data_IF_701072997311
#
_entry.id   IF_701072997311
#
_cell.length_a   1.000
_cell.length_b   1.000
_cell.length_c   1.000
_cell.angle_alpha   90.00
_cell.angle_beta   90.00
_cell.angle_gamma   90.00
#
_symmetry.space_group_name_H-M   'P 1'
#
loop_
_entity.id
_entity.type
_entity.pdbx_description
1 polymer ?
#
# COMPACT_ATOMS: atom_id res chain seq x y z
N UNK A 1 -13.95 -1.81 3.05
CA UNK A 1 -12.66 -1.20 3.28
C UNK A 1 -12.33 -1.60 5.08
N UNK A 2 -11.16 -1.85 5.06
CA UNK A 2 -10.36 -2.34 6.31
C UNK A 2 -9.33 -1.24 6.98
N UNK A 3 -9.90 -0.64 8.14
CA UNK A 3 -9.04 -0.14 8.35
C UNK A 3 -8.34 -0.22 10.04
N UNK A 4 -7.08 0.11 9.97
CA UNK A 4 -6.24 -0.20 11.61
C UNK A 4 -6.61 0.85 11.84
N UNK A 5 -6.95 1.25 13.25
CA UNK A 5 -6.70 2.58 14.04
C UNK A 5 -5.97 2.52 14.93
N UNK A 6 -4.93 3.17 15.01
CA UNK A 6 -4.00 3.43 16.47
C UNK A 6 -4.12 4.54 17.08
N UNK A 7 -4.69 4.31 18.16
CA UNK A 7 -5.15 5.43 19.26
C UNK A 7 -5.39 4.67 20.98
N UNK A 8 -4.86 5.04 21.84
CA UNK A 8 -4.09 4.72 22.94
C UNK A 8 -5.70 5.35 23.83
N UNK A 9 -5.79 6.24 23.75
CA UNK A 9 -6.99 7.19 24.49
C UNK A 9 -8.24 6.41 23.67
N UNK A 10 -9.09 5.85 24.98
CA UNK A 10 -9.82 4.95 24.89
C UNK A 10 -11.53 5.71 24.63
N UNK A 11 -11.36 6.95 25.18
CA UNK A 11 -12.58 8.05 25.10
C UNK A 11 -12.44 8.34 22.72
N UNK A 12 -11.35 8.71 22.87
CA UNK A 12 -11.13 8.75 21.34
C UNK A 12 -11.59 7.84 20.30
N UNK A 13 -10.79 6.65 20.46
CA UNK A 13 -10.60 5.57 19.94
C UNK A 13 -12.05 4.72 19.53
N UNK A 14 -13.29 4.38 20.82
CA UNK A 14 -14.51 4.03 20.96
C UNK A 14 -15.25 5.35 20.03
N UNK A 15 -15.23 6.35 19.71
CA UNK A 15 -15.80 7.57 19.28
C UNK A 15 -15.09 7.42 17.43
N UNK A 16 -13.90 7.35 17.39
CA UNK A 16 -13.87 6.78 16.48
C UNK A 16 -14.25 5.37 15.24
N UNK A 17 -13.95 4.53 16.24
CA UNK A 17 -14.33 3.15 15.73
C UNK A 17 -16.08 3.39 15.43
N UNK A 18 -16.47 4.04 16.32
CA UNK A 18 -18.17 4.20 16.36
C UNK A 18 -18.64 4.67 15.18
N UNK A 19 -17.97 5.92 14.58
CA UNK A 19 -18.38 6.82 13.57
C UNK A 19 -17.84 5.90 12.09
N UNK A 20 -16.69 5.24 12.15
CA UNK A 20 -16.07 4.87 10.94
C UNK A 20 -16.83 3.30 10.74
N UNK A 21 -17.11 2.88 11.62
CA UNK A 21 -18.44 1.64 11.43
C UNK A 21 -19.95 2.07 11.12
N UNK A 22 -20.59 3.18 11.79
CA UNK A 22 -21.49 3.53 11.07
C UNK A 22 -21.35 3.80 9.74
N UNK A 23 -19.98 4.14 9.14
CA UNK A 23 -20.02 4.90 7.82
C UNK A 23 -19.58 3.48 6.44
N UNK A 24 -20.19 2.10 7.22
CA UNK A 24 -19.34 1.06 6.41
C UNK A 24 -17.88 0.45 6.13
N UNK A 25 -17.10 1.21 7.38
CA UNK A 25 -15.99 0.65 7.75
C UNK A 25 -15.79 -0.48 8.02
N UNK A 26 -14.72 -1.32 8.21
CA UNK A 26 -14.74 -2.50 9.24
C UNK A 26 -13.26 -2.22 10.02
N UNK A 27 -13.48 -2.00 11.36
CA UNK A 27 -12.35 -0.81 11.78
C UNK A 27 -11.82 -2.21 12.44
N UNK A 28 -10.08 -2.19 12.94
CA UNK A 28 -9.76 -2.67 13.54
C UNK A 28 -8.82 -1.79 14.95
N UNK A 29 -8.59 -1.80 16.06
CA UNK A 29 -7.77 -0.83 17.15
C UNK A 29 -6.85 -1.80 17.30
N UNK A 30 -5.70 -1.15 17.80
CA UNK A 30 -4.45 -0.99 18.37
C UNK A 30 -4.50 0.08 19.00
N UNK A 31 -3.84 0.06 20.53
CA UNK A 31 -3.47 1.07 21.42
C UNK A 31 -2.13 1.21 21.39
N UNK A 32 -1.38 0.80 20.70
CA UNK A 32 0.04 1.19 20.77
C UNK A 32 1.11 0.27 19.82
N UNK A 33 2.30 0.69 19.63
CA UNK A 33 3.30 0.31 18.10
C UNK A 33 3.08 -1.17 18.06
N UNK A 34 3.54 -1.51 19.29
CA UNK A 34 4.38 -3.40 19.57
C UNK A 34 3.01 -3.92 18.66
N UNK A 35 1.89 -3.70 19.52
CA UNK A 35 0.58 -4.16 19.18
C UNK A 35 0.18 -4.41 17.26
N UNK A 36 0.71 -2.78 17.15
CA UNK A 36 0.29 -2.26 15.28
C UNK A 36 1.11 -3.39 14.39
N UNK A 37 2.26 -3.54 15.06
CA UNK A 37 3.51 -4.27 14.44
C UNK A 37 3.37 -5.46 14.20
N UNK A 38 2.75 -6.61 15.34
CA UNK A 38 2.23 -7.73 14.88
C UNK A 38 1.00 -7.93 14.62
N UNK A 39 0.42 -6.87 14.00
CA UNK A 39 -0.88 -6.66 13.07
C UNK A 39 -0.48 -6.44 11.39
N UNK A 40 0.60 -5.91 11.18
CA UNK A 40 0.85 -5.54 9.72
C UNK A 40 0.38 -6.98 9.03
N UNK A 41 0.43 -8.26 9.52
CA UNK A 41 -0.19 -9.23 8.10
C UNK A 41 -1.44 -9.17 8.32
N UNK A 42 -2.04 -8.46 8.73
CA UNK A 42 -3.18 -8.24 7.77
C UNK A 42 -3.54 -7.13 6.37
N UNK A 43 -4.40 -7.69 5.89
CA UNK A 43 -5.29 -7.04 4.83
C UNK A 43 -6.03 -5.72 5.27
N UNK A 44 -4.89 -4.73 5.00
CA UNK A 44 -5.33 -3.48 5.38
C UNK A 44 -5.76 -2.17 4.24
N UNK A 45 -6.42 -1.50 4.24
CA UNK A 45 -6.72 -0.27 3.03
C UNK A 45 -6.07 1.18 3.50
N UNK A 46 -6.46 0.97 5.29
CA UNK A 46 -5.77 2.29 5.39
C UNK A 46 -5.51 2.27 6.58
N UNK A 47 -4.12 2.85 7.28
CA UNK A 47 -4.14 3.23 8.35
C UNK A 47 -4.23 4.44 9.15
N UNK A 48 -4.87 4.72 10.56
CA UNK A 48 -5.04 5.64 11.00
C UNK A 48 -4.17 5.65 12.84
N UNK A 49 -3.06 6.48 12.10
CA UNK A 49 -2.03 6.35 13.38
C UNK A 49 -1.81 7.79 14.10
N UNK A 50 -2.52 7.69 15.45
CA UNK A 50 -1.70 9.31 16.14
C UNK A 50 -0.34 9.43 16.51
N UNK A 51 0.47 10.31 16.58
CA UNK A 51 1.62 10.32 16.63
C UNK A 51 2.00 10.11 18.06
N UNK A 52 1.52 10.45 19.25
CA UNK A 52 1.56 10.40 20.26
C UNK A 52 0.97 8.80 20.98
N UNK A 53 2.14 8.02 20.70
CA UNK A 53 2.04 6.66 21.58
C UNK A 53 2.45 6.48 22.64
N UNK A 54 1.76 5.21 23.74
CA UNK A 54 2.46 4.97 24.73
C UNK A 54 3.11 4.61 24.97
N UNK A 55 4.58 3.86 23.95
CA UNK A 55 5.69 3.00 23.69
C UNK A 55 6.48 3.24 23.08
N UNK A 56 5.85 4.43 21.91
CA UNK A 56 6.62 5.01 21.06
C UNK A 56 6.05 6.13 20.36
N UNK A 57 6.69 6.75 18.91
CA UNK A 57 6.27 7.61 18.22
C UNK A 57 5.51 7.15 16.99
N UNK A 58 4.31 7.47 16.48
CA UNK A 58 3.29 7.40 15.36
C UNK A 58 4.04 7.74 14.21
N UNK A 59 5.75 8.65 13.89
CA UNK A 59 6.31 8.95 13.23
C UNK A 59 7.12 7.68 12.54
N UNK A 60 8.16 7.40 13.90
CA UNK A 60 9.11 6.03 13.64
C UNK A 60 7.77 4.61 13.04
N UNK A 61 7.36 4.62 13.69
CA UNK A 61 5.71 3.03 13.35
C UNK A 61 5.38 3.70 11.76
N UNK A 62 4.91 4.76 11.51
CA UNK A 62 4.88 5.29 9.91
C UNK A 62 6.13 4.55 9.15
N UNK A 63 7.31 5.05 9.44
CA UNK A 63 8.83 4.70 8.28
C UNK A 63 8.48 2.58 8.63
N UNK A 64 8.07 2.33 9.51
CA UNK A 64 8.44 0.42 9.78
C UNK A 64 6.98 -0.08 8.83
N UNK A 65 6.14 0.89 8.86
CA UNK A 65 4.78 -0.05 8.22
C UNK A 65 5.27 0.31 6.83
N UNK A 66 5.59 1.55 6.13
CA UNK A 66 6.07 1.93 5.27
C UNK A 66 7.06 1.02 4.50
N UNK A 67 7.86 0.03 5.44
CA UNK A 67 9.16 -0.89 5.06
C UNK A 67 8.52 -2.39 4.21
N UNK A 68 6.95 -2.25 5.25
CA UNK A 68 6.08 -3.94 4.96
C UNK A 68 5.09 -3.51 4.14
N UNK A 69 4.71 -2.34 3.76
CA UNK A 69 3.33 -2.31 2.89
C UNK A 69 3.12 -0.97 2.40
N UNK A 70 2.46 -0.89 1.32
CA UNK A 70 2.53 0.62 0.67
C UNK A 70 1.01 1.61 1.24
N UNK A 71 0.49 0.87 2.07
CA UNK A 71 -0.79 1.19 2.22
C UNK A 71 -0.91 2.49 2.88
N UNK A 72 -1.76 3.36 2.63
CA UNK A 72 -1.57 4.76 2.93
C UNK A 72 -2.33 4.70 4.63
N UNK A 73 -1.25 6.32 5.02
CA UNK A 73 -1.24 6.77 6.38
C UNK A 73 -2.21 7.46 6.81
N UNK A 74 -2.77 7.79 7.66
CA UNK A 74 -3.33 9.30 8.03
C UNK A 74 -2.92 9.62 9.15
N UNK A 75 -2.07 10.45 9.87
CA UNK A 75 -1.87 11.21 11.17
C UNK A 75 -3.28 11.61 11.52
N UNK A 76 -3.30 11.38 13.10
CA UNK A 76 -4.23 11.97 13.79
C UNK A 76 -3.01 12.40 14.65
N UNK A 77 -3.12 13.87 15.51
CA UNK A 77 -2.00 14.76 16.16
C UNK A 77 -2.33 15.76 17.03
N UNK A 78 -2.10 16.08 18.32
CA UNK A 78 -2.28 17.14 18.86
C UNK A 78 -0.98 18.29 18.23
N UNK A 79 0.01 17.48 17.81
CA UNK A 79 1.22 18.33 17.14
C UNK A 79 0.63 19.24 15.71
N UNK A 80 0.54 20.53 15.91
CA UNK A 80 0.50 21.44 14.94
C UNK A 80 1.07 22.17 13.93
N UNK A 81 2.62 22.25 14.62
CA UNK A 81 3.86 22.81 14.25
C UNK A 81 4.37 22.36 13.02
N UNK A 82 4.84 23.55 11.90
CA UNK A 82 4.81 23.05 11.05
C UNK A 82 6.32 22.06 10.63
N UNK A 83 6.75 21.99 11.35
CA UNK A 83 8.10 21.16 10.94
C UNK A 83 7.36 19.43 11.19
N UNK A 84 6.13 19.10 12.01
CA UNK A 84 6.22 18.04 12.61
C UNK A 84 5.03 17.39 11.53
N UNK A 85 4.42 18.48 10.91
CA UNK A 85 3.37 17.95 9.42
C UNK A 85 3.96 17.92 8.35
N UNK A 86 5.12 18.45 8.37
CA UNK A 86 6.04 18.28 7.04
C UNK A 86 6.75 16.80 6.94
N UNK A 87 7.61 17.06 8.12
CA UNK A 87 8.26 15.58 8.67
C UNK A 87 6.84 14.17 8.12
N UNK A 88 6.19 14.47 8.99
CA UNK A 88 5.08 13.49 9.01
C UNK A 88 4.79 13.37 7.40
N UNK A 89 4.59 14.01 6.20
CA UNK A 89 4.75 14.17 4.98
C UNK A 89 5.67 13.56 3.62
N UNK A 90 7.05 13.65 4.35
CA UNK A 90 8.30 13.23 4.29
C UNK A 90 8.37 11.58 4.28
N UNK A 91 7.54 11.31 5.41
CA UNK A 91 7.73 9.76 5.64
C UNK A 91 6.89 9.23 4.94
N UNK A 92 6.04 9.81 3.80
CA UNK A 92 5.14 9.09 3.12
C UNK A 92 3.65 8.86 3.35
N UNK A 93 3.09 9.61 4.33
CA UNK A 93 1.99 9.75 4.63
C UNK A 93 0.74 10.54 3.58
N UNK A 94 -0.43 10.31 3.77
CA UNK A 94 -1.58 10.54 2.52
C UNK A 94 -1.74 11.94 2.63
N UNK A 95 -2.08 11.86 4.93
CA UNK A 95 -2.76 12.95 4.94
C UNK A 95 -2.35 13.37 6.78
N UNK A 96 -2.62 14.25 7.11
CA UNK A 96 -1.90 14.89 8.31
C UNK A 96 -3.49 15.64 8.49
N UNK A 97 -3.86 15.32 10.09
CA UNK A 97 -5.11 15.75 10.47
C UNK A 97 -5.16 16.53 11.93
N UNK A 98 -4.85 17.62 12.70
CA UNK A 98 -5.13 18.07 13.79
C UNK A 98 -5.59 17.64 14.68
N UNK A 99 -5.80 17.84 16.24
CA UNK A 99 -6.64 17.49 16.83
C UNK A 99 -6.53 18.76 17.58
N UNK A 100 -8.12 19.43 18.04
CA UNK A 100 -9.65 18.67 17.30
C UNK A 100 -10.03 18.50 16.47
N UNK A 101 -10.43 17.62 15.80
CA UNK A 101 -11.04 17.67 14.25
C UNK A 101 -12.44 17.03 14.84
N UNK A 102 -12.95 17.38 13.89
CA UNK A 102 -14.19 16.65 13.49
C UNK A 102 -14.55 15.53 12.68
N UNK A 103 -15.58 14.56 12.73
CA UNK A 103 -15.43 13.26 12.51
C UNK A 103 -16.19 13.54 10.98
N UNK A 104 -16.38 14.53 10.63
CA UNK A 104 -16.66 15.32 9.15
C UNK A 104 -15.72 15.23 8.00
N UNK A 105 -14.67 15.74 8.77
CA UNK A 105 -13.39 15.87 8.49
C UNK A 105 -12.54 14.70 8.13
N UNK A 106 -12.34 14.28 9.10
CA UNK A 106 -11.64 12.68 9.08
C UNK A 106 -12.48 11.67 7.60
N UNK A 107 -13.81 11.73 7.82
CA UNK A 107 -14.92 10.81 6.61
C UNK A 107 -14.17 11.14 5.38
N UNK A 108 -13.91 13.33 5.32
CA UNK A 108 -13.93 13.76 3.96
C UNK A 108 -12.46 13.50 3.19
N UNK A 109 -11.35 13.05 4.62
CA UNK A 109 -9.82 12.88 3.91
C UNK A 109 -9.87 11.40 3.93
N UNK A 110 -10.41 10.26 4.45
CA UNK A 110 -10.83 9.10 3.69
C UNK A 110 -11.16 8.93 2.78
N UNK A 111 -12.28 9.39 2.48
CA UNK A 111 -12.83 9.47 0.98
C UNK A 111 -12.26 9.91 -0.13
N UNK A 112 -10.95 10.91 0.24
CA UNK A 112 -10.40 11.29 -0.89
C UNK A 112 -9.11 10.25 -0.85
N UNK A 113 -8.69 9.74 -0.26
CA UNK A 113 -7.60 8.60 -0.23
C UNK A 113 -8.16 7.09 -0.96
N UNK A 114 -9.37 7.38 -0.79
CA UNK A 114 -9.92 5.84 -1.21
C UNK A 114 -10.13 6.26 -2.50
N UNK A 115 -10.76 7.40 -2.81
CA UNK A 115 -10.96 7.91 -4.67
C UNK A 115 -9.53 8.15 -5.11
N UNK A 116 -8.43 8.20 -5.07
CA UNK A 116 -7.51 7.85 -5.49
C UNK A 116 -7.11 6.36 -5.56
N UNK A 117 -7.03 5.50 -4.38
CA UNK A 117 -7.11 4.63 -4.38
C UNK A 117 -7.83 3.64 -5.57
N UNK A 118 -9.19 3.84 -5.61
CA UNK A 118 -10.53 3.40 -6.65
C UNK A 118 -9.68 3.85 -7.80
N UNK A 119 -8.76 4.83 -7.90
CA UNK A 119 -8.55 5.21 -9.63
C UNK A 119 -7.46 4.17 -9.99
N UNK A 120 -6.89 3.34 -8.95
CA UNK A 120 -5.27 2.72 -8.76
C UNK A 120 -6.15 1.21 -9.11
N UNK A 121 -7.18 0.77 -8.36
CA UNK A 121 -7.70 -0.24 -8.77
C UNK A 121 -7.63 -0.77 -9.82
N UNK A 122 -7.99 -0.39 -11.20
CA UNK A 122 -8.03 -0.73 -12.40
C UNK A 122 -6.87 -0.16 -13.33
N UNK A 123 -5.41 -0.38 -13.71
CA UNK A 123 -5.16 -0.10 -15.19
C UNK A 123 -5.06 -0.69 -15.89
N UNK A 124 -5.14 0.21 -17.49
CA UNK A 124 -5.19 -0.51 -18.47
C UNK A 124 -3.78 -0.36 -19.75
N UNK A 125 -3.23 -1.10 -20.18
CA UNK A 125 -1.96 -1.09 -21.24
C UNK A 125 -1.87 -1.81 -22.14
N UNK A 126 -2.72 -0.72 -23.21
CA UNK A 126 -2.90 -1.46 -24.47
C UNK A 126 -4.38 -2.39 -24.58
N UNK A 127 -3.95 -3.96 -24.74
CA UNK A 127 -5.30 -4.89 -24.65
C UNK A 127 -4.90 -5.70 -22.93
N UNK A 128 -4.15 -5.02 -22.03
CA UNK A 128 -4.20 -5.55 -21.21
C UNK A 128 -4.48 -4.39 -20.08
N UNK A 129 -5.60 -5.52 -19.10
CA UNK A 129 -5.99 -4.70 -17.96
C UNK A 129 -5.42 -5.44 -16.88
N UNK A 130 -5.06 -4.78 -15.36
CA UNK A 130 -4.91 -5.36 -13.91
C UNK A 130 -5.87 -4.80 -13.22
N UNK A 131 -7.03 -5.47 -12.37
CA UNK A 131 -7.52 -4.96 -11.78
C UNK A 131 -6.79 -5.33 -10.14
N UNK A 132 -6.67 -4.57 -9.59
CA UNK A 132 -6.11 -4.92 -7.92
C UNK A 132 -6.61 -5.10 -7.27
N UNK A 133 -7.88 -4.92 -7.02
CA UNK A 133 -8.83 -5.49 -6.03
C UNK A 133 -9.27 -7.01 -6.12
N UNK A 134 -9.76 -7.36 -7.65
CA UNK A 134 -9.78 -8.97 -7.72
C UNK A 134 -8.77 -9.68 -8.02
N UNK A 135 -7.30 -9.07 -7.80
CA UNK A 135 -6.19 -9.71 -8.19
C UNK A 135 -6.23 -10.06 -9.30
N UNK A 136 -6.74 -9.44 -10.38
CA UNK A 136 -7.03 -10.50 -11.68
C UNK A 136 -6.14 -9.44 -13.21
N UNK A 137 -5.56 -10.20 -13.75
CA UNK A 137 -4.97 -9.77 -15.20
C UNK A 137 -6.07 -10.12 -16.20
N UNK A 138 -6.38 -9.26 -17.31
CA UNK A 138 -7.19 -9.44 -18.53
C UNK A 138 -6.39 -9.00 -19.45
N UNK A 139 -6.47 -9.92 -20.82
CA UNK A 139 -6.33 -9.55 -22.16
C UNK A 139 -7.45 -9.43 -22.98
N UNK A 140 -7.64 -8.59 -23.75
CA UNK A 140 -8.67 -8.13 -24.26
C UNK A 140 -10.05 -8.37 -23.86
N UNK A 141 -10.36 -8.44 -22.39
CA UNK A 141 -11.11 -9.11 -21.52
C UNK A 141 -11.16 -9.84 -21.30
N UNK A 142 -10.13 -10.95 -21.61
CA UNK A 142 -10.70 -12.20 -21.26
C UNK A 142 -9.81 -12.49 -19.65
N UNK A 143 -9.71 -13.17 -18.60
CA UNK A 143 -9.09 -13.57 -17.93
C UNK A 143 -7.58 -14.66 -18.56
N UNK A 144 -6.78 -13.92 -17.69
CA UNK A 144 -5.07 -14.48 -17.57
C UNK A 144 -4.76 -15.01 -16.37
N UNK A 145 -4.55 -16.48 -16.52
CA UNK A 145 -4.45 -17.19 -15.08
C UNK A 145 -2.35 -16.76 -15.00
N UNK A 146 -2.11 -15.98 -14.47
CA UNK A 146 -1.10 -15.99 -13.42
C UNK A 146 -0.82 -16.55 -12.38
N UNK A 147 0.31 -16.82 -11.34
CA UNK A 147 0.87 -17.47 -10.55
C UNK A 147 0.65 -16.76 -9.34
N UNK A 148 0.52 -16.29 -8.01
CA UNK A 148 0.72 -15.65 -7.45
C UNK A 148 1.86 -14.53 -7.44
N UNK A 149 3.04 -14.92 -7.46
CA UNK A 149 4.24 -14.32 -8.03
C UNK A 149 4.46 -14.12 -9.44
N UNK A 150 3.48 -13.96 -10.36
CA UNK A 150 3.44 -13.23 -11.75
C UNK A 150 2.78 -12.07 -11.78
N UNK A 151 1.58 -12.60 -10.70
CA UNK A 151 0.73 -11.23 -10.11
C UNK A 151 1.74 -10.59 -9.92
N UNK A 152 2.57 -10.48 -8.70
CA UNK A 152 2.80 -9.61 -7.81
C UNK A 152 3.69 -8.92 -8.64
N UNK A 153 4.67 -9.54 -9.10
CA UNK A 153 5.64 -8.99 -10.48
C UNK A 153 4.78 -7.98 -11.45
N UNK A 154 3.51 -8.61 -12.16
CA UNK A 154 2.76 -7.60 -13.57
C UNK A 154 2.35 -6.45 -12.23
N UNK A 155 1.87 -6.42 -11.34
CA UNK A 155 1.81 -5.19 -9.96
C UNK A 155 2.06 -4.70 -10.20
N UNK A 156 3.42 -5.04 -9.71
CA UNK A 156 4.65 -4.12 -9.39
C UNK A 156 4.78 -3.12 -10.19
N UNK A 157 5.00 -3.81 -11.69
CA UNK A 157 5.17 -3.20 -12.79
C UNK A 157 4.39 -2.04 -13.29
N UNK A 158 3.42 -2.96 -13.18
CA UNK A 158 1.73 -1.75 -13.56
C UNK A 158 2.07 -0.50 -12.88
N UNK A 159 2.13 -0.69 -11.47
CA UNK A 159 2.13 0.51 -10.62
C UNK A 159 3.41 1.17 -10.63
N UNK A 160 4.19 0.90 -11.36
CA UNK A 160 5.86 1.54 -11.58
C UNK A 160 5.96 1.95 -13.30
N UNK A 161 4.59 1.69 -13.78
CA UNK A 161 4.85 2.32 -15.11
C UNK A 161 5.78 3.10 -15.83
N UNK A 162 6.63 3.17 -16.96
CA UNK A 162 7.42 3.77 -17.54
C UNK A 162 9.07 4.35 -16.70
N UNK A 163 9.22 3.56 -15.22
CA UNK A 163 10.07 3.28 -14.22
C UNK A 163 10.64 2.58 -14.45
N UNK A 164 12.26 2.91 -14.30
CA UNK A 164 12.81 1.27 -14.30
C UNK A 164 12.59 0.90 -12.92
N UNK A 165 12.77 -0.83 -12.50
CA UNK A 165 12.79 -1.27 -11.44
C UNK A 165 13.86 -2.02 -11.65
N UNK A 166 14.71 -1.94 -10.74
CA UNK A 166 15.99 -2.48 -10.34
C UNK A 166 15.44 -3.82 -10.08
N UNK A 167 16.73 -4.78 -10.15
CA UNK A 167 16.53 -6.64 -9.66
C UNK A 167 16.57 -6.17 -8.29
N UNK A 168 17.55 -5.38 -7.78
CA UNK A 168 17.43 -5.62 -6.26
C UNK A 168 15.76 -5.15 -6.02
N UNK A 169 15.38 -3.87 -6.33
CA UNK A 169 14.14 -3.54 -6.13
C UNK A 169 13.08 -4.58 -5.95
N UNK A 170 13.08 -5.23 -7.24
CA UNK A 170 12.19 -6.45 -7.53
C UNK A 170 12.35 -7.68 -6.82
N UNK A 171 13.80 -7.67 -6.43
CA UNK A 171 13.55 -9.42 -5.57
C UNK A 171 13.20 -8.90 -3.83
N UNK A 172 13.87 -7.68 -3.15
CA UNK A 172 13.57 -6.86 -1.98
C UNK A 172 11.82 -7.33 -1.74
N UNK A 173 11.08 -6.65 -2.76
CA UNK A 173 9.29 -6.91 -2.80
C UNK A 173 9.20 -7.50 -3.03
N UNK A 174 9.62 -8.56 -3.77
CA UNK A 174 8.58 -10.18 -3.76
C UNK A 174 8.92 -11.21 -3.22
N UNK A 175 10.00 -11.30 -2.67
CA UNK A 175 10.58 -12.64 -1.82
C UNK A 175 10.89 -12.78 -0.27
N UNK A 176 10.56 -10.75 0.42
CA UNK A 176 10.91 -10.87 1.99
C UNK A 176 9.55 -11.40 2.34
N UNK A 177 8.45 -11.29 1.60
CA UNK A 177 6.84 -11.89 2.40
C UNK A 177 7.27 -13.89 2.67
N UNK A 178 7.77 -14.34 1.47
CA UNK A 178 7.90 -15.71 1.13
C UNK A 178 8.70 -16.89 1.98
N UNK A 179 9.85 -15.93 2.50
CA UNK A 179 10.92 -17.11 3.53
C UNK A 179 11.49 -17.76 2.37
N UNK A 180 11.65 -18.02 1.51
CA UNK A 180 12.53 -18.41 0.74
C UNK A 180 12.89 -17.36 -0.06
N UNK A 181 14.78 -17.88 -0.07
CA UNK A 181 15.92 -16.81 -1.14
C UNK A 181 16.03 -17.57 -2.31
N UNK A 182 15.16 -16.42 -3.62
CA UNK A 182 14.98 -16.87 -4.73
C UNK A 182 16.65 -16.32 -5.70
N UNK A 183 17.18 -17.02 -5.79
CA UNK A 183 18.10 -16.83 -7.02
C UNK A 183 18.16 -15.72 -8.06
N UNK A 184 18.71 -14.70 -8.00
CA UNK A 184 19.04 -13.67 -9.13
C UNK A 184 18.60 -14.17 -10.59
N UNK A 185 18.45 -15.34 -11.22
CA UNK A 185 18.59 -16.32 -12.36
C UNK A 185 16.74 -16.90 -12.32
N UNK A 186 16.17 -16.92 -11.22
CA UNK A 186 14.76 -17.32 -11.16
C UNK A 186 13.72 -15.66 -11.35
N UNK A 187 14.35 -14.58 -11.43
CA UNK A 187 13.44 -13.13 -12.00
C UNK A 187 13.46 -13.43 -12.96
N UNK A 188 14.59 -13.76 -13.97
CA UNK A 188 14.52 -13.32 -15.57
C UNK A 188 13.53 -14.77 -16.17
N UNK A 189 13.32 -15.86 -15.25
CA UNK A 189 12.36 -16.56 -15.96
C UNK A 189 10.72 -16.43 -15.59
N UNK A 190 10.49 -15.94 -14.39
CA UNK A 190 9.27 -15.09 -14.29
C UNK A 190 9.06 -13.77 -15.12
N UNK A 191 10.17 -13.31 -15.55
CA UNK A 191 9.63 -12.10 -16.90
C UNK A 191 9.23 -13.15 -18.28
N UNK A 192 9.88 -13.95 -18.37
CA UNK A 192 9.84 -14.50 -19.47
C UNK A 192 8.31 -15.10 -19.54
N UNK A 193 8.32 -15.39 -18.28
CA UNK A 193 6.93 -16.15 -18.37
C UNK A 193 5.86 -15.08 -18.32
N UNK A 194 5.87 -14.27 -17.87
CA UNK A 194 5.20 -13.18 -17.73
C UNK A 194 4.49 -12.22 -19.67
N UNK A 195 6.21 -12.19 -20.09
CA UNK A 195 5.79 -11.93 -21.15
C UNK A 195 4.81 -13.10 -22.30
N UNK A 196 5.70 -14.04 -21.96
CA UNK A 196 4.66 -15.80 -22.94
C UNK A 196 3.14 -15.30 -23.00
N UNK A 197 2.44 -15.19 -21.01
CA UNK A 197 1.24 -15.61 -20.79
C UNK A 197 0.41 -14.06 -21.06
N UNK A 198 1.12 -13.26 -21.42
CA UNK A 198 0.33 -11.65 -21.43
C UNK A 198 0.70 -11.31 -22.89
N UNK A 199 1.36 -12.43 -23.46
CA UNK A 199 1.57 -11.93 -25.24
C UNK A 199 2.13 -10.55 -25.27
N UNK A 200 3.02 -10.29 -24.60
CA UNK A 200 3.29 -8.52 -24.95
C UNK A 200 4.73 -8.54 -24.84
N UNK A 201 5.17 -7.19 -25.39
CA UNK A 201 6.40 -6.81 -25.74
C UNK A 201 6.81 -5.77 -24.78
N UNK A 202 5.72 -5.21 -23.87
CA UNK A 202 5.41 -3.99 -22.65
C UNK A 202 6.74 -3.87 -22.36
N UNK A 203 6.95 -5.20 -21.10
CA UNK A 203 7.66 -5.64 -20.48
C UNK A 203 9.36 -5.58 -20.90
N UNK A 204 10.06 -4.15 -20.88
CA UNK A 204 11.50 -4.43 -21.76
C UNK A 204 12.43 -4.31 -20.57
N UNK A 205 13.41 -5.13 -21.25
CA UNK A 205 14.66 -5.32 -19.78
C UNK A 205 15.62 -3.74 -20.84
N UNK A 206 15.86 -3.37 -19.24
CA UNK A 206 16.84 -2.33 -18.83
C UNK A 206 18.33 -2.82 -19.01
N UNK A 207 19.33 -3.32 -19.93
CA UNK A 207 20.26 -3.99 -19.67
C UNK A 207 21.11 -3.30 -18.13
N UNK A 208 21.99 -4.29 -17.56
CA UNK A 208 22.26 -3.96 -16.22
C UNK A 208 21.48 -2.89 -15.10
N UNK A 209 20.34 -2.81 -15.80
CA UNK A 209 19.58 -2.16 -14.50
C UNK A 209 18.34 -3.30 -13.86
N UNK A 210 17.68 -3.28 -15.09
CA UNK A 210 16.31 -3.91 -14.41
C UNK A 210 15.26 -4.40 -15.76
N UNK A 211 14.17 -3.62 -15.45
CA UNK A 211 12.42 -4.24 -15.79
C UNK A 211 12.01 -3.09 -15.94
N UNK A 212 11.42 -2.47 -17.24
CA UNK A 212 10.31 -1.46 -17.48
C UNK A 212 9.24 -1.95 -17.72
N UNK A 213 8.13 -1.66 -17.24
CA UNK A 213 6.45 -1.54 -18.31
C UNK A 213 6.38 -0.41 -19.06
N UNK A 214 6.36 -0.01 -20.62
CA UNK A 214 6.20 0.62 -21.30
C UNK A 214 5.14 1.03 -21.49
N UNK A 215 4.45 1.56 -22.18
CA UNK A 215 2.96 2.11 -22.54
C UNK A 215 3.07 2.43 -23.90
#
# INVERSE_FOLDING_TARGET
MKILLIEDNRAISKGLVYTLEQNGFEVALCENAESTLNSLGGDFDLFIVDVSLPDGNGFELCDEIKRVCETPVIFLTALDDEDSIVKGFDLGAEDYITKPFSSHELLARIKRITKKLDKTMAMNFGDISIDFDKKQVCKNGDPVVLTALEYRLFAMLAKNSGKVLTREQILERIWDLSGNYVEDNTLTVYIKRLRKKLDTNMIKTVKGLGYRLEV
#
